data_IF_003706799693
#
_entry.id   IF_003706799693
#
_cell.length_a   1.000
_cell.length_b   1.000
_cell.length_c   1.000
_cell.angle_alpha   90.00
_cell.angle_beta   90.00
_cell.angle_gamma   90.00
#
_symmetry.space_group_name_H-M   'P 1'
#
loop_
_entity.id
_entity.type
_entity.pdbx_description
1 polymer ?
#
# COMPACT_ATOMS: atom_id res chain seq x y z
N UNK A 1 -19.31 -4.53 -20.69
CA UNK A 1 -18.07 -5.18 -20.26
C UNK A 1 -17.03 -5.93 -21.08
N UNK A 2 -17.86 -6.21 -22.51
CA UNK A 2 -16.73 -6.59 -23.76
C UNK A 2 -15.61 -5.32 -24.38
N UNK A 3 -16.34 -3.71 -24.07
CA UNK A 3 -15.34 -2.93 -24.90
C UNK A 3 -14.60 -2.38 -23.52
N UNK A 4 -14.51 -2.90 -21.78
CA UNK A 4 -14.21 -2.57 -21.06
C UNK A 4 -12.83 -3.43 -21.36
N UNK A 5 -13.11 -4.51 -21.74
CA UNK A 5 -11.98 -5.60 -21.65
C UNK A 5 -11.06 -5.33 -22.87
N UNK A 6 -12.17 -5.04 -23.82
CA UNK A 6 -11.24 -4.86 -25.13
C UNK A 6 -10.12 -3.24 -24.49
N UNK A 7 -10.52 -2.62 -24.22
CA UNK A 7 -10.07 -1.26 -23.47
C UNK A 7 -8.76 -1.73 -22.27
N UNK A 8 -9.04 -2.62 -21.64
CA UNK A 8 -7.82 -3.24 -20.71
C UNK A 8 -6.78 -3.89 -21.67
N UNK A 9 -7.24 -4.60 -22.40
CA UNK A 9 -6.16 -5.29 -23.72
C UNK A 9 -4.94 -4.45 -23.84
N UNK A 10 -5.77 -3.23 -24.39
CA UNK A 10 -5.17 -1.95 -25.74
C UNK A 10 -4.41 -1.88 -24.35
N UNK A 11 -5.02 -1.24 -22.98
CA UNK A 11 -4.28 -0.40 -22.46
C UNK A 11 -3.63 -0.99 -21.64
N UNK A 12 -3.03 -2.65 -21.33
CA UNK A 12 -1.84 -3.23 -21.13
C UNK A 12 -1.10 -3.91 -22.02
N UNK A 13 -1.18 -3.70 -23.46
CA UNK A 13 -0.33 -4.18 -23.94
C UNK A 13 -0.37 -6.03 -24.43
N UNK A 14 -1.56 -6.28 -24.14
CA UNK A 14 -1.22 -7.92 -23.53
C UNK A 14 -0.05 -8.82 -24.12
N UNK A 15 0.12 -8.45 -25.98
CA UNK A 15 0.36 -8.87 -26.34
C UNK A 15 2.04 -9.05 -26.51
N UNK A 16 2.32 -7.64 -26.35
CA UNK A 16 4.04 -7.03 -25.76
C UNK A 16 4.09 -7.97 -24.28
N UNK A 17 3.34 -7.77 -23.53
CA UNK A 17 3.79 -8.74 -22.27
C UNK A 17 3.82 -10.02 -21.97
N UNK A 18 3.13 -10.61 -23.18
CA UNK A 18 3.49 -12.03 -23.57
C UNK A 18 4.76 -12.79 -24.15
N UNK A 19 4.84 -11.61 -25.22
CA UNK A 19 6.47 -11.43 -25.11
C UNK A 19 7.40 -11.69 -23.97
N UNK A 20 7.36 -10.14 -23.49
CA UNK A 20 8.26 -10.23 -22.56
C UNK A 20 8.28 -10.97 -21.03
N UNK A 21 7.06 -11.64 -21.46
CA UNK A 21 6.81 -12.92 -20.09
C UNK A 21 8.32 -13.68 -20.38
N UNK A 22 7.61 -14.45 -21.65
CA UNK A 22 8.82 -15.57 -22.58
C UNK A 22 10.33 -15.02 -22.57
N UNK A 23 10.77 -13.54 -22.91
CA UNK A 23 12.12 -13.62 -23.08
C UNK A 23 12.60 -13.35 -21.44
N UNK A 24 11.94 -12.86 -19.88
CA UNK A 24 12.14 -12.86 -18.82
C UNK A 24 12.13 -14.83 -17.89
N UNK A 25 10.94 -14.94 -18.83
CA UNK A 25 11.94 -16.81 -18.31
C UNK A 25 12.86 -17.33 -18.96
N UNK A 26 13.02 -17.02 -19.78
CA UNK A 26 14.41 -17.28 -20.41
C UNK A 26 15.53 -16.93 -20.41
N UNK A 27 15.64 -15.69 -19.58
CA UNK A 27 16.75 -14.79 -18.76
C UNK A 27 16.62 -15.56 -17.72
N UNK A 28 15.71 -16.55 -16.84
CA UNK A 28 16.09 -16.90 -15.80
C UNK A 28 16.20 -18.27 -15.43
N UNK A 29 16.13 -18.75 -16.50
CA UNK A 29 16.86 -19.77 -17.13
C UNK A 29 18.60 -20.08 -17.63
N UNK A 30 18.84 -19.13 -17.46
CA UNK A 30 20.39 -18.73 -17.78
C UNK A 30 21.05 -19.03 -16.29
N UNK A 31 22.18 -20.10 -16.48
CA UNK A 31 23.10 -20.13 -14.93
C UNK A 31 23.74 -19.11 -14.09
N UNK A 32 24.07 -17.94 -15.16
CA UNK A 32 24.28 -17.08 -14.30
C UNK A 32 23.47 -16.08 -13.40
N UNK A 33 22.19 -16.20 -13.51
CA UNK A 33 21.00 -15.63 -12.65
C UNK A 33 21.07 -17.05 -11.53
N UNK A 34 21.21 -18.22 -11.57
CA UNK A 34 20.94 -18.81 -10.49
C UNK A 34 22.30 -19.10 -9.13
N UNK A 35 23.38 -18.41 -9.33
CA UNK A 35 24.43 -17.75 -8.55
C UNK A 35 24.64 -16.44 -7.89
N UNK A 36 23.53 -15.82 -8.39
CA UNK A 36 23.21 -14.40 -8.01
C UNK A 36 21.66 -14.33 -7.66
N UNK A 37 21.80 -14.07 -6.04
CA UNK A 37 20.39 -14.15 -5.27
C UNK A 37 19.70 -13.09 -5.29
N UNK A 38 20.26 -11.59 -5.94
CA UNK A 38 19.71 -10.53 -5.45
C UNK A 38 19.09 -10.42 -7.19
N UNK A 39 19.81 -10.87 -8.36
CA UNK A 39 19.39 -10.49 -10.03
C UNK A 39 18.24 -12.11 -9.89
N UNK A 40 18.00 -12.58 -9.57
CA UNK A 40 17.25 -13.93 -8.90
C UNK A 40 16.22 -13.56 -8.75
N UNK A 41 16.11 -12.91 -7.76
CA UNK A 41 14.77 -11.69 -6.67
C UNK A 41 14.43 -10.86 -7.22
N UNK A 42 15.10 -9.99 -8.48
CA UNK A 42 14.68 -9.20 -9.13
C UNK A 42 13.51 -9.35 -10.18
N UNK A 43 14.57 -11.06 -11.08
CA UNK A 43 13.70 -11.35 -12.39
C UNK A 43 12.38 -12.09 -12.09
N UNK A 44 12.41 -12.75 -10.73
CA UNK A 44 11.56 -13.51 -9.74
C UNK A 44 10.15 -12.73 -9.69
N UNK A 45 10.26 -11.57 -9.38
CA UNK A 45 9.33 -9.77 -9.01
C UNK A 45 8.90 -9.89 -10.40
N UNK A 46 9.56 -9.66 -11.44
CA UNK A 46 9.33 -8.93 -12.64
C UNK A 46 8.84 -9.75 -13.31
N UNK A 47 8.76 -11.30 -13.45
CA UNK A 47 7.79 -12.48 -14.24
C UNK A 47 6.68 -12.94 -13.35
N UNK A 48 6.37 -12.72 -11.55
CA UNK A 48 5.32 -12.55 -11.66
C UNK A 48 4.49 -11.72 -11.33
N UNK A 49 5.03 -10.25 -11.41
CA UNK A 49 4.33 -8.63 -11.56
C UNK A 49 3.34 -9.28 -13.37
N UNK A 50 4.24 -9.30 -14.17
CA UNK A 50 3.70 -9.63 -15.43
C UNK A 50 3.16 -10.71 -15.71
N UNK A 51 3.40 -11.83 -15.07
CA UNK A 51 2.26 -12.70 -14.92
C UNK A 51 1.01 -12.96 -14.32
N UNK A 52 0.98 -11.78 -13.26
CA UNK A 52 -0.15 -11.41 -12.81
C UNK A 52 -0.94 -10.67 -13.45
N UNK A 53 -0.56 -9.72 -14.52
CA UNK A 53 -1.21 -9.05 -15.34
C UNK A 53 -1.92 -9.75 -16.83
N UNK A 54 -1.23 -10.79 -16.69
CA UNK A 54 -1.77 -11.72 -17.94
C UNK A 54 -2.99 -12.45 -17.59
N UNK A 55 -2.65 -12.99 -15.93
CA UNK A 55 -3.41 -14.20 -15.44
C UNK A 55 -5.11 -12.87 -15.12
N UNK A 56 -4.86 -11.83 -14.69
CA UNK A 56 -6.11 -11.14 -14.84
C UNK A 56 -6.65 -10.90 -15.51
N UNK A 57 -6.29 -10.37 -16.60
CA UNK A 57 -7.05 -10.27 -18.21
C UNK A 57 -7.39 -11.62 -18.70
N UNK A 58 -6.45 -12.88 -18.71
CA UNK A 58 -7.40 -14.13 -18.93
C UNK A 58 -8.51 -14.66 -17.94
N UNK A 59 -8.65 -14.15 -16.53
CA UNK A 59 -9.33 -14.52 -15.66
C UNK A 59 -11.20 -13.67 -16.27
N UNK A 60 -10.74 -12.46 -16.63
CA UNK A 60 -11.81 -11.63 -16.80
C UNK A 60 -12.07 -11.89 -18.17
N UNK A 61 -11.67 -12.27 -19.33
CA UNK A 61 -11.75 -12.78 -20.78
C UNK A 61 -13.04 -14.34 -20.06
N UNK A 62 -12.32 -15.20 -19.29
CA UNK A 62 -13.24 -16.47 -18.81
C UNK A 62 -14.58 -16.32 -18.76
N UNK A 63 -14.51 -15.29 -17.47
CA UNK A 63 -15.97 -14.61 -16.74
C UNK A 63 -16.93 -14.21 -17.93
N UNK A 64 -16.46 -13.47 -19.06
CA UNK A 64 -17.14 -12.32 -19.83
C UNK A 64 -17.70 -13.88 -20.72
N UNK A 65 -17.15 -14.86 -20.83
CA UNK A 65 -17.14 -16.10 -21.96
C UNK A 65 -18.00 -16.51 -21.01
N UNK A 66 -18.19 -17.28 -19.98
CA UNK A 66 -19.04 -17.87 -19.23
C UNK A 66 -20.41 -17.24 -19.25
N UNK A 67 -20.33 -15.96 -18.90
CA UNK A 67 -21.83 -14.81 -19.15
C UNK A 67 -22.27 -15.27 -20.27
N UNK A 68 -21.33 -15.26 -21.30
CA UNK A 68 -22.02 -15.29 -22.62
C UNK A 68 -22.84 -16.87 -22.91
N UNK A 69 -21.66 -17.79 -22.50
CA UNK A 69 -22.29 -19.22 -22.70
C UNK A 69 -24.06 -19.38 -22.01
N UNK A 70 -23.92 -18.91 -20.85
CA UNK A 70 -25.50 -18.48 -20.07
C UNK A 70 -26.44 -17.68 -20.58
N UNK A 71 -25.83 -17.00 -21.51
CA UNK A 71 -27.00 -16.08 -21.70
C UNK A 71 -27.61 -16.76 -23.55
N UNK A 72 -26.68 -17.20 -24.47
CA UNK A 72 -26.93 -17.70 -25.27
C UNK A 72 -27.85 -19.29 -25.16
N UNK A 73 -27.37 -19.85 -23.92
CA UNK A 73 -28.20 -20.60 -23.40
C UNK A 73 -29.62 -20.89 -23.02
N UNK A 74 -29.59 -19.48 -22.02
CA UNK A 74 -31.39 -19.11 -21.94
C UNK A 74 -31.75 -18.61 -23.13
N UNK A 75 -31.39 -18.28 -24.24
CA UNK A 75 -32.12 -17.83 -25.15
C UNK A 75 -32.75 -19.04 -26.04
N UNK A 76 -31.58 -19.91 -26.31
CA UNK A 76 -32.37 -21.53 -27.25
C UNK A 76 -33.12 -22.28 -26.25
N UNK A 77 -33.05 -21.98 -25.00
CA UNK A 77 -33.40 -22.98 -24.10
C UNK A 77 -34.75 -22.72 -23.33
N UNK A 78 -35.27 -21.23 -23.27
CA UNK A 78 -36.10 -20.53 -22.97
C UNK A 78 -36.30 -21.14 -21.24
N UNK A 79 -35.35 -20.92 -20.25
CA UNK A 79 -35.21 -21.99 -19.39
C UNK A 79 -34.61 -20.35 -18.07
N UNK A 80 -35.65 -19.35 -17.85
CA UNK A 80 -35.93 -18.47 -16.89
C UNK A 80 -35.05 -18.54 -15.22
N UNK A 81 -35.29 -20.35 -15.17
CA UNK A 81 -34.38 -20.80 -13.81
C UNK A 81 -33.09 -20.17 -13.45
N UNK A 82 -32.32 -20.36 -14.67
CA UNK A 82 -31.31 -19.62 -14.86
C UNK A 82 -30.68 -18.58 -14.84
N UNK A 83 -32.06 -17.35 -14.78
CA UNK A 83 -31.39 -16.10 -14.45
C UNK A 83 -30.77 -15.79 -13.40
N UNK A 84 -30.89 -16.05 -11.94
CA UNK A 84 -30.88 -15.67 -10.39
C UNK A 84 -29.08 -15.83 -10.60
N UNK A 85 -28.32 -16.61 -11.79
CA UNK A 85 -27.30 -17.32 -11.56
C UNK A 85 -26.40 -16.68 -12.75
N UNK A 86 -26.87 -16.30 -13.49
CA UNK A 86 -26.93 -14.92 -14.83
C UNK A 86 -26.13 -13.48 -13.59
N UNK A 87 -27.47 -13.49 -13.07
CA UNK A 87 -27.02 -12.10 -12.26
C UNK A 87 -25.87 -12.25 -11.34
N UNK A 88 -25.78 -13.19 -10.91
CA UNK A 88 -24.61 -13.25 -10.05
C UNK A 88 -23.07 -13.62 -10.92
N UNK A 89 -23.01 -14.58 -11.69
CA UNK A 89 -22.05 -14.11 -12.99
C UNK A 89 -21.99 -13.31 -13.19
N UNK A 90 -22.61 -12.03 -13.91
CA UNK A 90 -22.63 -10.72 -14.37
C UNK A 90 -21.69 -9.78 -13.09
N UNK A 91 -22.66 -9.50 -11.50
CA UNK A 91 -21.88 -9.17 -10.86
C UNK A 91 -20.49 -9.40 -10.65
N UNK A 92 -20.00 -10.66 -10.66
CA UNK A 92 -18.50 -11.10 -10.32
C UNK A 92 -18.05 -10.56 -11.91
N UNK A 93 -18.47 -10.85 -13.03
CA UNK A 93 -17.44 -10.40 -13.91
C UNK A 93 -17.54 -9.06 -13.89
N UNK A 94 -18.64 -7.88 -13.16
CA UNK A 94 -18.49 -6.93 -13.34
C UNK A 94 -17.35 -6.26 -12.28
N UNK A 95 -17.07 -7.24 -11.23
CA UNK A 95 -15.79 -6.46 -10.09
C UNK A 95 -14.73 -7.09 -10.42
N UNK A 96 -14.52 -7.97 -10.91
CA UNK A 96 -13.38 -8.57 -11.17
C UNK A 96 -12.70 -7.92 -13.04
N UNK A 97 -13.48 -7.08 -14.03
CA UNK A 97 -13.00 -6.36 -14.88
C UNK A 97 -12.63 -5.21 -14.45
N UNK A 98 -13.77 -4.55 -13.24
CA UNK A 98 -13.48 -3.21 -12.73
C UNK A 98 -11.93 -3.03 -11.82
N UNK A 99 -11.70 -4.18 -11.33
CA UNK A 99 -10.50 -4.75 -10.84
C UNK A 99 -9.29 -4.32 -11.15
N UNK A 100 -9.24 -5.16 -12.77
CA UNK A 100 -8.60 -5.15 -13.52
C UNK A 100 -8.36 -4.14 -14.44
N UNK A 101 -9.05 -3.05 -14.50
CA UNK A 101 -9.52 -1.77 -15.01
C UNK A 101 -8.55 -0.91 -14.38
N UNK A 102 -8.90 -1.01 -12.51
CA UNK A 102 -7.84 0.03 -11.61
C UNK A 102 -6.42 -0.85 -12.14
N UNK A 103 -5.81 -2.07 -11.80
CA UNK A 103 -4.56 -2.33 -11.88
C UNK A 103 -4.10 -1.48 -13.30
N UNK A 104 -4.59 -1.59 -14.39
CA UNK A 104 -4.20 -1.08 -15.85
C UNK A 104 -3.86 -0.10 -15.41
N UNK A 105 -4.37 0.81 -14.71
CA UNK A 105 -3.73 2.53 -14.54
C UNK A 105 -2.46 2.48 -14.01
N UNK A 106 -2.26 1.50 -12.98
CA UNK A 106 -0.93 1.71 -12.11
C UNK A 106 0.19 1.48 -13.05
N UNK A 107 0.99 2.55 -13.63
CA UNK A 107 1.76 2.62 -14.52
C UNK A 107 2.95 2.92 -13.88
N UNK A 108 2.77 3.49 -12.72
CA UNK A 108 4.30 4.50 -12.82
C UNK A 108 5.44 3.88 -12.04
N UNK A 109 6.96 4.26 -12.20
CA UNK A 109 7.75 3.75 -12.09
C UNK A 109 7.63 2.52 -10.77
N UNK A 110 6.90 3.50 -9.57
CA UNK A 110 7.21 2.83 -8.24
C UNK A 110 5.66 2.11 -7.91
N UNK A 111 4.73 2.29 -8.94
CA UNK A 111 3.63 1.44 -9.15
C UNK A 111 3.63 0.09 -7.85
N UNK A 112 4.45 -0.83 -8.67
CA UNK A 112 4.53 -2.27 -7.95
C UNK A 112 4.89 -2.29 -6.69
N UNK A 113 5.88 -1.09 -5.68
CA UNK A 113 6.20 -1.27 -5.09
C UNK A 113 5.47 -1.52 -3.78
N UNK A 114 6.32 -2.02 -2.33
CA UNK A 114 5.39 -1.95 -1.38
C UNK A 114 5.70 -0.87 -0.78
N UNK A 115 4.25 -0.01 -0.11
CA UNK A 115 4.32 1.51 0.88
C UNK A 115 4.62 1.34 2.06
N UNK A 116 5.01 2.49 2.10
CA UNK A 116 5.79 2.78 3.98
C UNK A 116 4.79 4.28 3.68
N UNK A 117 3.70 4.41 5.01
CA UNK A 117 2.75 5.18 5.27
C UNK A 117 2.99 5.99 6.43
N UNK A 118 3.13 6.97 6.71
CA UNK A 118 3.15 8.06 7.76
C UNK A 118 2.09 8.48 8.12
N UNK A 119 1.08 8.01 9.27
CA UNK A 119 0.14 8.92 9.62
C UNK A 119 0.61 9.84 10.82
N UNK A 120 0.02 11.44 10.86
CA UNK A 120 0.31 12.27 11.82
C UNK A 120 -1.09 12.57 12.06
N UNK A 121 -1.00 13.09 13.69
CA UNK A 121 -2.33 13.69 14.08
C UNK A 121 -1.93 15.31 13.82
N UNK A 122 -3.17 16.01 13.00
CA UNK A 122 -2.90 16.98 13.09
C UNK A 122 -3.69 18.48 14.12
N UNK A 123 -4.23 19.58 13.61
CA UNK A 123 -5.27 20.10 14.50
C UNK A 123 -6.23 19.24 15.47
N UNK A 124 -6.54 19.78 16.44
CA UNK A 124 -7.91 18.74 17.12
C UNK A 124 -7.43 18.03 18.47
N UNK A 125 -6.02 18.37 18.89
CA UNK A 125 -5.83 17.92 20.32
C UNK A 125 -5.82 16.13 20.21
N UNK A 126 -6.51 15.87 21.24
CA UNK A 126 -6.84 13.98 21.12
C UNK A 126 -8.18 13.87 20.67
N UNK A 127 -8.98 14.38 19.96
CA UNK A 127 -10.00 14.54 18.65
C UNK A 127 -9.42 14.08 17.09
N UNK A 128 -8.18 14.50 17.53
CA UNK A 128 -7.13 14.20 15.85
C UNK A 128 -6.31 12.77 16.19
N UNK A 129 -5.88 12.33 17.35
CA UNK A 129 -5.20 11.07 17.42
C UNK A 129 -5.72 10.50 17.38
N UNK A 130 -7.55 10.12 18.09
CA UNK A 130 -8.32 9.06 17.57
C UNK A 130 -8.38 9.47 16.24
N UNK A 131 -8.46 10.17 15.42
CA UNK A 131 -8.74 10.29 14.04
C UNK A 131 -7.57 9.59 13.79
N UNK A 132 -6.49 9.83 13.70
CA UNK A 132 -5.51 8.60 13.61
C UNK A 132 -5.70 7.32 13.68
N UNK A 133 -6.09 7.13 14.95
CA UNK A 133 -6.61 5.75 15.23
C UNK A 133 -7.14 4.88 14.50
N UNK A 134 -8.32 5.73 13.69
CA UNK A 134 -9.44 5.31 12.98
C UNK A 134 -8.66 4.98 11.77
N UNK A 135 -8.08 5.81 11.21
CA UNK A 135 -7.00 6.00 9.46
C UNK A 135 -6.58 4.67 9.80
N UNK A 136 -5.41 4.51 10.87
CA UNK A 136 -4.76 2.98 10.80
C UNK A 136 -5.70 2.23 10.75
N UNK A 137 -6.59 1.87 11.70
CA UNK A 137 -7.45 0.85 11.57
C UNK A 137 -8.30 0.65 10.30
N UNK A 138 -8.77 1.64 9.53
CA UNK A 138 -9.17 1.48 8.08
C UNK A 138 -8.05 0.80 7.34
N UNK A 139 -6.98 1.73 7.26
CA UNK A 139 -5.59 1.24 6.31
C UNK A 139 -5.48 -0.80 6.41
N UNK A 140 -5.27 -0.66 7.65
CA UNK A 140 -5.20 -1.92 8.02
C UNK A 140 -5.83 -2.90 7.69
N UNK A 141 -6.90 -2.76 8.18
CA UNK A 141 -8.43 -3.34 7.41
C UNK A 141 -8.34 -3.74 5.59
N UNK A 142 -8.25 -2.43 5.34
CA UNK A 142 -7.96 -2.40 3.61
C UNK A 142 -6.95 -3.76 3.25
N UNK A 143 -5.59 -3.15 3.59
CA UNK A 143 -4.62 -4.24 3.16
C UNK A 143 -5.07 -5.53 4.23
N UNK A 144 -5.41 -6.11 4.68
CA UNK A 144 -6.38 -7.08 5.35
C UNK A 144 -7.23 -7.77 4.01
N UNK A 145 -7.72 -7.19 3.71
CA UNK A 145 -9.08 -7.69 2.90
C UNK A 145 -8.43 -7.96 1.43
N UNK A 146 -7.53 -7.28 1.25
CA UNK A 146 -6.58 -7.04 -0.29
C UNK A 146 -5.56 -8.35 -0.20
N UNK A 147 -5.23 -9.04 0.86
CA UNK A 147 -4.36 -10.10 0.97
C UNK A 147 -2.83 -9.26 0.89
N UNK A 148 -2.61 -8.02 1.88
CA UNK A 148 -1.45 -7.31 2.18
C UNK A 148 -1.06 -7.68 3.30
N UNK A 149 0.37 -7.60 3.43
CA UNK A 149 1.05 -8.09 4.99
C UNK A 149 1.41 -6.31 5.58
N UNK A 150 0.76 -6.23 6.79
CA UNK A 150 0.73 -4.99 7.34
C UNK A 150 2.04 -4.81 8.45
N UNK A 151 3.07 -4.40 8.51
CA UNK A 151 4.17 -4.27 9.38
C UNK A 151 4.23 -3.07 10.31
N UNK A 152 3.45 -2.84 11.40
CA UNK A 152 3.84 -1.66 12.31
C UNK A 152 5.86 -1.72 12.62
N UNK A 153 6.33 0.02 11.94
CA UNK A 153 7.81 0.24 11.91
C UNK A 153 7.82 1.16 13.33
N UNK A 154 6.96 2.03 13.77
CA UNK A 154 7.07 2.84 15.19
C UNK A 154 5.06 3.46 15.35
N UNK A 155 5.78 4.14 16.52
CA UNK A 155 4.39 4.26 16.85
C UNK A 155 4.34 4.85 18.58
N UNK A 156 3.52 6.44 18.17
CA UNK A 156 4.11 7.35 19.56
C UNK A 156 2.14 7.15 19.54
N UNK A 157 2.07 6.99 21.19
CA UNK A 157 0.65 7.07 21.37
C UNK A 157 0.28 8.53 21.88
N UNK A 158 -0.82 8.91 21.52
CA UNK A 158 -1.74 10.22 22.32
C UNK A 158 -1.30 10.16 23.89
N UNK A 159 -1.43 11.61 24.35
CA UNK A 159 -1.36 11.39 26.04
C UNK A 159 -2.69 11.05 26.40
N UNK A 160 -3.46 11.73 26.19
CA UNK A 160 -5.19 10.92 26.37
C UNK A 160 -5.78 9.78 26.10
N UNK A 161 -5.61 9.73 24.60
CA UNK A 161 -6.03 9.06 23.74
C UNK A 161 -5.74 8.85 21.97
N UNK A 162 -6.08 7.49 21.51
CA UNK A 162 -5.38 8.02 20.13
C UNK A 162 -4.23 7.56 20.00
N UNK A 163 -3.75 7.82 18.66
CA UNK A 163 -2.19 7.43 18.16
C UNK A 163 -1.74 9.22 17.95
N UNK A 164 -0.59 9.48 17.98
CA UNK A 164 -0.21 11.04 17.92
C UNK A 164 0.51 10.72 16.61
N UNK A 165 1.52 9.81 16.31
CA UNK A 165 2.13 9.24 14.47
C UNK A 165 1.93 7.94 14.97
N UNK A 166 2.12 7.22 13.58
CA UNK A 166 2.32 6.21 13.18
C UNK A 166 3.08 5.48 12.09
N UNK A 167 3.66 4.98 12.03
CA UNK A 167 4.38 4.63 10.50
C UNK A 167 4.61 3.15 10.36
N UNK A 168 4.13 2.82 9.28
CA UNK A 168 3.84 1.42 9.15
C UNK A 168 4.21 0.94 7.62
N UNK A 169 4.27 -0.25 7.11
CA UNK A 169 4.40 -0.88 6.16
C UNK A 169 3.28 -1.67 5.50
N UNK A 170 3.25 -1.05 4.25
CA UNK A 170 2.25 -2.45 3.90
C UNK A 170 2.70 -3.54 2.66
N UNK A 171 3.08 -4.36 2.83
CA UNK A 171 3.73 -5.29 1.50
C UNK A 171 2.82 -5.72 0.42
N UNK A 172 2.66 -5.64 -0.33
CA UNK A 172 1.90 -6.49 -1.55
C UNK A 172 1.99 -5.98 -2.97
N UNK A 173 1.47 -6.97 -3.84
CA UNK A 173 1.29 -6.26 -5.44
C UNK A 173 0.99 -5.12 -5.48
N UNK A 174 1.65 -4.11 -6.05
CA UNK A 174 0.91 -2.63 -5.82
C UNK A 174 0.29 -1.77 -5.20
N UNK A 175 0.84 -2.56 -3.89
CA UNK A 175 0.09 -1.60 -2.64
C UNK A 175 0.62 0.08 -2.44
N UNK A 176 1.86 0.38 -3.20
CA UNK A 176 2.35 1.91 -3.35
C UNK A 176 1.09 2.77 -4.35
N UNK A 177 1.03 2.20 -5.66
CA UNK A 177 -0.31 2.38 -6.56
C UNK A 177 -1.62 2.50 -6.10
N UNK A 178 -1.67 1.50 -5.23
CA UNK A 178 -2.95 1.89 -5.04
C UNK A 178 -3.36 3.25 -3.71
N UNK A 179 -2.15 2.98 -2.71
CA UNK A 179 -2.20 4.10 -1.55
C UNK A 179 -1.52 5.27 -1.96
N UNK A 180 -0.78 6.05 -3.16
CA UNK A 180 -0.39 6.62 -3.24
C UNK A 180 -1.13 8.09 -3.47
N UNK A 181 -2.19 7.73 -3.96
CA UNK A 181 -3.74 8.60 -3.72
C UNK A 181 -4.02 8.94 -2.65
N UNK A 182 -3.83 8.39 -1.94
CA UNK A 182 -4.66 8.66 -0.35
C UNK A 182 -3.69 9.71 0.40
N UNK A 183 -2.18 10.00 -0.24
CA UNK A 183 -1.81 11.12 0.43
C UNK A 183 -2.22 12.11 0.37
N UNK A 184 -2.11 13.02 1.73
CA UNK A 184 -2.32 14.29 2.19
C UNK A 184 -3.38 14.46 3.44
N UNK A 185 -4.20 15.35 3.93
CA UNK A 185 -4.39 15.79 4.48
C UNK A 185 -5.96 15.08 4.79
N UNK A 186 -6.44 14.54 5.62
CA UNK A 186 -7.80 13.51 6.10
C UNK A 186 -8.54 14.75 6.97
N UNK A 187 -9.85 14.72 6.53
CA UNK A 187 -10.66 15.79 7.53
C UNK A 187 -11.96 14.89 8.25
N UNK A 188 -11.78 15.00 9.68
CA UNK A 188 -12.78 14.48 10.15
C UNK A 188 -13.72 15.16 10.81
N UNK A 189 -15.28 15.37 10.55
CA UNK A 189 -16.12 16.01 11.23
C UNK A 189 -17.14 15.54 11.59
N UNK A 190 -17.29 14.91 13.42
CA UNK A 190 -18.09 14.76 13.87
C UNK A 190 -19.08 15.02 15.48
N UNK A 191 -19.56 14.91 15.47
CA UNK A 191 -19.62 14.98 17.21
C UNK A 191 -18.86 13.95 18.34
N UNK A 192 -18.00 14.93 18.90
CA UNK A 192 -16.40 14.31 19.61
C UNK A 192 -17.66 13.61 21.16
N UNK A 193 -16.57 12.16 20.82
CA UNK A 193 -16.42 11.47 21.91
C UNK A 193 -16.12 12.17 23.40
N UNK A 194 -15.23 12.99 22.98
CA UNK A 194 -14.06 13.55 24.52
C UNK A 194 -14.60 14.95 24.96
N UNK A 195 -15.99 15.72 24.24
CA UNK A 195 -16.46 17.04 24.56
C UNK A 195 -17.70 16.57 25.56
N UNK A 196 -18.05 16.66 26.45
CA UNK A 196 -19.29 16.56 27.60
C UNK A 196 -20.28 17.52 27.25
N UNK A 197 -20.12 18.45 26.29
CA UNK A 197 -21.45 19.08 25.64
C UNK A 197 -21.69 18.71 24.64
N UNK A 198 -20.69 17.60 23.82
CA UNK A 198 -21.31 16.83 22.68
C UNK A 198 -21.55 17.99 21.84
N UNK A 199 -20.63 18.60 21.52
CA UNK A 199 -20.08 19.27 20.19
C UNK A 199 -19.97 18.96 19.29
N UNK A 200 -20.01 19.32 17.84
CA UNK A 200 -19.73 19.14 16.53
C UNK A 200 -18.10 20.05 16.65
N UNK A 201 -16.80 18.92 16.49
CA UNK A 201 -15.83 19.24 16.34
C UNK A 201 -14.97 18.92 14.69
N UNK A 202 -14.30 19.40 14.48
CA UNK A 202 -13.49 19.05 13.41
C UNK A 202 -11.99 18.91 13.32
N UNK A 203 -11.18 17.55 13.25
CA UNK A 203 -9.94 17.57 13.59
C UNK A 203 -9.80 17.12 11.76
N UNK A 204 -8.02 16.90 11.99
CA UNK A 204 -7.28 16.74 10.73
C UNK A 204 -6.37 15.70 11.01
N UNK A 205 -5.59 14.93 10.02
CA UNK A 205 -4.93 13.98 10.48
C UNK A 205 -4.36 13.97 8.50
N UNK A 206 -2.52 13.56 9.19
CA UNK A 206 -2.18 13.64 7.42
C UNK A 206 -1.94 12.20 6.95
N UNK A 207 -1.28 12.26 6.43
CA UNK A 207 -0.98 10.61 5.67
C UNK A 207 -0.12 11.19 4.91
N UNK A 208 1.12 10.51 5.03
CA UNK A 208 2.34 10.22 4.00
C UNK A 208 2.30 8.74 3.12
N UNK A 209 2.59 8.99 2.08
CA UNK A 209 2.77 7.59 1.29
C UNK A 209 4.17 7.59 0.77
N UNK A 210 4.87 7.09 0.51
CA UNK A 210 6.13 6.61 0.35
C UNK A 210 6.21 4.75 -0.68
N UNK A 211 7.00 5.00 -1.71
CA UNK A 211 7.48 3.84 -1.96
C UNK A 211 8.54 2.99 -1.27
N UNK A 212 8.62 2.00 -1.02
CA UNK A 212 9.83 0.86 -0.39
C UNK A 212 10.74 0.85 -1.52
N UNK A 213 11.93 1.88 -1.82
CA UNK A 213 13.18 1.83 -2.39
C UNK A 213 13.96 1.01 -2.17
N UNK A 214 14.39 -0.23 -2.67
CA UNK A 214 15.09 -0.81 -1.82
C UNK A 214 16.61 0.01 -2.44
N UNK A 215 17.69 -0.27 -1.83
CA UNK A 215 18.83 0.52 -1.89
C UNK A 215 19.43 0.26 -3.14
N UNK A 216 19.73 1.06 -3.63
CA UNK A 216 20.69 0.74 -5.13
C UNK A 216 21.91 0.74 -4.72
N UNK A 217 22.27 0.80 -3.36
CA UNK A 217 24.03 1.05 -3.47
C UNK A 217 24.55 2.04 -3.38
N UNK A 218 24.09 3.18 -4.61
CA UNK A 218 25.24 4.41 -4.79
C UNK A 218 25.33 5.43 -4.34
N UNK A 219 24.69 5.55 -2.52
CA UNK A 219 24.42 6.71 -2.12
C UNK A 219 25.62 6.44 -1.37
N UNK A 220 26.74 7.32 -1.15
CA UNK A 220 28.24 7.44 -0.02
C UNK A 220 27.39 8.19 0.47
N UNK A 221 27.33 7.85 2.03
CA UNK A 221 27.16 8.43 3.42
C UNK A 221 28.19 8.85 4.02
N UNK A 222 28.66 10.63 4.12
CA UNK A 222 29.90 10.40 4.83
C UNK A 222 29.56 10.73 6.56
N UNK A 223 30.87 10.04 7.22
CA UNK A 223 30.69 10.82 8.55
C UNK A 223 30.37 12.09 8.88
N UNK A 224 31.29 12.42 8.09
CA UNK A 224 31.43 14.01 8.62
C UNK A 224 30.67 14.41 8.01
N UNK A 225 29.16 14.24 7.15
CA UNK A 225 28.71 14.81 6.72
C UNK A 225 27.44 14.34 7.87
N UNK A 226 27.20 13.78 9.01
CA UNK A 226 25.94 13.41 10.06
C UNK A 226 26.45 14.31 10.73
N UNK A 227 25.34 14.55 11.33
CA UNK A 227 25.66 15.58 12.47
C UNK A 227 24.53 14.44 14.00
N UNK A 228 24.86 14.14 14.76
CA UNK A 228 24.34 13.16 15.57
C UNK A 228 24.04 13.80 16.87
N UNK A 229 23.16 13.86 17.09
CA UNK A 229 22.52 14.96 18.52
C UNK A 229 21.55 13.87 19.02
N UNK A 230 21.69 13.85 20.55
CA UNK A 230 20.72 12.98 21.47
C UNK A 230 20.26 13.86 22.24
N UNK A 231 18.53 13.82 22.60
CA UNK A 231 17.30 13.93 23.15
C UNK A 231 16.68 13.03 24.27
N UNK A 232 15.98 13.97 24.60
CA UNK A 232 15.27 12.74 25.81
C UNK A 232 13.98 12.54 24.82
N UNK A 233 13.65 11.10 24.94
CA UNK A 233 12.60 10.55 24.39
C UNK A 233 11.00 11.08 24.78
N UNK A 234 10.02 11.45 23.52
CA UNK A 234 8.90 12.19 23.85
C UNK A 234 8.00 10.54 24.10
N UNK A 235 7.34 10.39 25.08
CA UNK A 235 6.08 9.38 25.52
C UNK A 235 5.57 9.41 26.60
N UNK A 236 4.35 9.07 27.04
CA UNK A 236 3.50 8.61 28.18
C UNK A 236 4.74 7.71 28.60
N UNK A 237 5.69 8.16 29.66
CA UNK A 237 6.45 7.29 30.50
C UNK A 237 6.91 7.71 31.86
N UNK A 238 7.88 7.22 32.33
CA UNK A 238 7.73 7.33 34.16
C UNK A 238 9.29 8.39 33.96
N UNK A 239 10.01 8.32 35.55
CA UNK A 239 11.12 9.15 35.67
C UNK A 239 12.44 8.73 34.72
N UNK A 240 12.28 7.67 33.81
CA UNK A 240 13.20 7.22 33.95
C UNK A 240 13.26 8.27 32.00
N UNK A 241 12.28 7.83 31.62
CA UNK A 241 12.00 8.55 30.30
C UNK A 241 12.58 10.09 30.27
N UNK A 242 12.23 11.10 31.47
CA UNK A 242 12.50 12.22 31.19
C UNK A 242 13.48 12.74 31.54
N UNK A 243 14.84 11.55 32.22
CA UNK A 243 15.82 11.68 32.56
C UNK A 243 17.01 11.47 31.58
N UNK A 244 16.50 10.17 30.83
CA UNK A 244 17.72 9.94 29.94
C UNK A 244 17.30 10.40 28.33
N UNK A 245 18.52 10.52 27.99
CA UNK A 245 18.62 11.09 26.55
C UNK A 245 18.52 10.21 25.47
N UNK A 246 18.03 9.24 25.82
CA UNK A 246 17.73 7.91 24.77
C UNK A 246 17.28 7.93 23.44
N UNK A 247 17.00 9.35 22.77
CA UNK A 247 16.55 9.35 21.85
C UNK A 247 17.45 9.94 21.19
N UNK A 248 17.92 9.07 19.65
CA UNK A 248 19.08 9.52 18.64
C UNK A 248 18.47 10.37 17.47
N UNK A 249 18.91 11.46 17.44
CA UNK A 249 18.95 12.00 16.15
C UNK A 249 19.97 12.62 14.88
N UNK A 250 20.07 12.08 13.89
CA UNK A 250 21.03 11.97 12.56
C UNK A 250 20.75 12.82 11.72
N UNK A 251 20.85 14.19 11.52
CA UNK A 251 21.18 14.58 10.47
C UNK A 251 22.07 14.95 9.51
N UNK A 252 21.40 14.79 7.99
CA UNK A 252 22.53 14.53 6.92
C UNK A 252 22.85 16.44 6.68
N UNK A 253 23.61 16.67 6.93
CA UNK A 253 24.16 18.63 6.72
C UNK A 253 23.97 19.16 5.53
N UNK A 254 24.37 18.37 4.07
CA UNK A 254 23.90 18.50 2.78
C UNK A 254 22.62 18.46 2.09
N UNK A 255 22.06 17.39 2.92
CA UNK A 255 20.24 17.83 2.74
C UNK A 255 19.39 18.09 3.61
N UNK A 256 19.84 18.36 4.50
CA UNK A 256 19.24 18.85 5.72
C UNK A 256 17.61 17.76 6.32
N UNK A 257 18.20 16.57 5.78
CA UNK A 257 17.74 15.28 6.16
C UNK A 257 17.98 14.67 7.64
N UNK A 258 16.57 14.13 8.37
CA UNK A 258 16.54 14.38 9.38
C UNK A 258 15.86 12.94 10.33
N UNK A 259 16.71 11.87 10.42
CA UNK A 259 15.63 10.52 11.04
C UNK A 259 16.23 10.75 12.51
N UNK A 260 14.94 10.10 13.48
CA UNK A 260 14.87 10.24 14.66
C UNK A 260 14.78 8.76 15.17
N UNK A 261 15.61 8.11 15.97
CA UNK A 261 15.10 6.48 16.64
C UNK A 261 14.95 6.64 18.29
N UNK A 262 13.84 6.12 18.96
CA UNK A 262 13.81 6.17 20.39
C UNK A 262 13.15 4.96 20.56
N UNK A 263 13.31 3.67 20.04
CA UNK A 263 13.41 2.43 19.96
C UNK A 263 13.56 1.79 21.19
N UNK A 264 15.26 2.19 21.17
CA UNK A 264 16.48 1.35 22.08
C UNK A 264 16.43 2.25 23.42
N UNK A 265 16.44 1.40 24.60
CA UNK A 265 16.11 1.80 25.86
C UNK A 265 17.79 2.79 25.97
N UNK A 266 18.86 1.93 25.26
CA UNK A 266 20.36 2.31 25.28
C UNK A 266 20.82 2.58 24.14
N UNK A 267 21.64 4.08 24.11
CA UNK A 267 22.77 4.53 23.09
C UNK A 267 23.44 3.88 22.33
N UNK A 268 23.65 2.31 22.90
CA UNK A 268 24.89 1.15 22.41
C UNK A 268 24.42 0.52 21.65
#
# INVERSE_FOLDING_TARGET
LADTLQETKEALDIDILRGRLAELKAEQEKPEVWGNLELSTKLGREVSSVEGKINAYEKGKKALEEVNDVIDLIEETGEEELVPELDTLLATAEEDLEDMRIRSLLRGKYDGYNALLTLHSGAGGTESCDWVSMLYRMYTRYAERNGFKVTELDRLDGDEAGIKSVDFKIEGENAYGYLKAEKGVHRLVRISPFDANKRRHTSFASLEVMPEIEDDGDVEIRSEDLKVTTYRSSGAGGQHINKTESCIRITHLPTGIAVTCQDERSQI
#
